data_IF_461950098854
#
_entry.id   IF_461950098854
#
_cell.length_a   1.000
_cell.length_b   1.000
_cell.length_c   1.000
_cell.angle_alpha   90.00
_cell.angle_beta   90.00
_cell.angle_gamma   90.00
#
_symmetry.space_group_name_H-M   'P 1'
#
loop_
_entity.id
_entity.type
_entity.pdbx_description
1 polymer ?
#
# COMPACT_ATOMS: atom_id res chain seq x y z
N UNK A 1 2.07 -45.11 -56.93
CA UNK A 1 0.54 -44.67 -56.37
C UNK A 1 0.15 -43.49 -55.75
N UNK A 2 -0.42 -42.86 -57.07
CA UNK A 2 -0.45 -41.19 -56.74
C UNK A 2 -1.93 -41.39 -56.76
N UNK A 3 -2.11 -40.46 -55.51
CA UNK A 3 -3.79 -40.03 -54.98
C UNK A 3 -3.80 -38.94 -55.31
N UNK A 4 -4.82 -38.54 -56.08
CA UNK A 4 -5.43 -36.81 -56.85
C UNK A 4 -6.08 -36.84 -55.59
N UNK A 5 -6.42 -35.73 -55.46
CA UNK A 5 -7.31 -34.71 -54.41
C UNK A 5 -8.30 -34.22 -55.71
N UNK A 6 -9.22 -34.37 -55.15
CA UNK A 6 -10.59 -33.36 -55.96
C UNK A 6 -10.87 -32.49 -55.22
N UNK A 7 -11.34 -31.54 -56.09
CA UNK A 7 -11.51 -29.89 -55.48
C UNK A 7 -12.95 -30.39 -55.03
N UNK A 8 -13.41 -29.65 -53.97
CA UNK A 8 -14.49 -29.93 -53.43
C UNK A 8 -15.25 -28.52 -53.06
N UNK A 9 -15.98 -27.83 -53.79
CA UNK A 9 -16.67 -26.35 -54.02
C UNK A 9 -17.98 -26.40 -53.71
N UNK A 10 -19.02 -25.89 -52.52
CA UNK A 10 -20.35 -26.14 -52.24
C UNK A 10 -20.61 -24.78 -52.78
N UNK A 11 -21.86 -25.06 -53.21
CA UNK A 11 -22.59 -24.08 -54.11
C UNK A 11 -23.36 -22.85 -53.28
N UNK A 12 -23.57 -21.75 -53.89
CA UNK A 12 -24.54 -20.61 -53.17
C UNK A 12 -25.86 -21.07 -53.17
N UNK A 13 -26.67 -21.43 -52.65
CA UNK A 13 -28.27 -21.08 -52.49
C UNK A 13 -28.77 -21.79 -50.82
N UNK A 14 -28.57 -20.68 -49.96
CA UNK A 14 -29.50 -20.51 -49.32
C UNK A 14 -30.01 -19.06 -48.67
N UNK A 15 -30.85 -18.92 -48.60
CA UNK A 15 -31.76 -17.38 -48.12
C UNK A 15 -32.22 -17.50 -46.71
N UNK A 16 -31.99 -16.78 -45.84
CA UNK A 16 -32.76 -16.34 -45.02
C UNK A 16 -34.07 -16.82 -44.43
N UNK A 17 -33.77 -16.73 -43.25
CA UNK A 17 -35.03 -16.55 -42.08
C UNK A 17 -34.80 -15.80 -41.10
N UNK A 18 -34.78 -14.66 -41.36
CA UNK A 18 -35.06 -13.68 -40.10
C UNK A 18 -36.24 -13.54 -39.53
N UNK A 19 -36.76 -14.47 -38.51
CA UNK A 19 -37.81 -13.94 -37.55
C UNK A 19 -37.12 -13.71 -35.81
N UNK A 20 -37.56 -12.43 -36.01
CA UNK A 20 -37.38 -11.37 -34.82
C UNK A 20 -38.82 -12.16 -33.64
N UNK A 21 -38.10 -13.04 -32.73
CA UNK A 21 -38.30 -12.46 -31.05
C UNK A 21 -37.69 -11.60 -30.24
N UNK A 22 -39.33 -10.47 -30.52
CA UNK A 22 -38.58 -9.23 -29.24
C UNK A 22 -39.21 -9.34 -27.90
N UNK A 23 -38.22 -9.41 -26.91
CA UNK A 23 -37.80 -8.54 -25.86
C UNK A 23 -39.31 -8.61 -25.28
N UNK A 24 -39.51 -9.33 -24.22
CA UNK A 24 -40.01 -9.27 -22.62
C UNK A 24 -39.40 -10.20 -21.67
N UNK A 25 -38.26 -9.80 -21.06
CA UNK A 25 -37.77 -10.32 -19.90
C UNK A 25 -36.38 -9.55 -19.01
N UNK A 26 -36.46 -8.66 -19.44
CA UNK A 26 -34.79 -7.88 -18.51
C UNK A 26 -35.72 -7.03 -17.93
N UNK A 27 -36.24 -7.45 -16.58
CA UNK A 27 -36.64 -6.46 -15.25
C UNK A 27 -36.46 -7.67 -14.44
N UNK A 28 -35.31 -8.66 -14.26
CA UNK A 28 -35.46 -9.81 -13.13
C UNK A 28 -34.00 -8.66 -12.61
N UNK A 29 -34.24 -7.72 -12.27
CA UNK A 29 -33.14 -7.01 -11.05
C UNK A 29 -31.83 -7.74 -10.31
N UNK A 30 -30.93 -7.45 -10.48
CA UNK A 30 -30.17 -8.49 -10.50
C UNK A 30 -29.97 -8.00 -8.61
N UNK A 31 -30.85 -7.99 -7.85
CA UNK A 31 -31.00 -8.65 -6.88
C UNK A 31 -30.03 -9.96 -6.34
N UNK A 32 -29.22 -10.07 -6.66
CA UNK A 32 -27.55 -10.62 -6.17
C UNK A 32 -28.41 -10.56 -4.83
N UNK A 33 -29.04 -11.38 -3.85
CA UNK A 33 -28.41 -12.00 -2.56
C UNK A 33 -27.14 -12.27 -2.35
N UNK A 34 -26.06 -11.29 -3.04
CA UNK A 34 -24.83 -11.42 -2.75
C UNK A 34 -24.76 -11.30 -1.22
N UNK A 35 -23.38 -12.06 -0.93
CA UNK A 35 -23.45 -12.71 0.49
C UNK A 35 -23.10 -10.96 1.28
N UNK A 36 -23.55 -11.24 2.66
CA UNK A 36 -23.13 -9.68 2.82
C UNK A 36 -21.83 -9.51 3.32
N UNK A 37 -21.35 -8.25 2.85
CA UNK A 37 -19.98 -8.10 2.78
C UNK A 37 -18.90 -8.48 4.35
N UNK A 38 -20.02 -8.11 5.50
CA UNK A 38 -19.41 -8.73 6.46
C UNK A 38 -19.26 -10.20 6.72
N UNK A 39 -20.29 -10.73 6.26
CA UNK A 39 -19.97 -12.37 6.00
C UNK A 39 -18.74 -12.68 5.25
N UNK A 40 -18.27 -12.32 4.14
CA UNK A 40 -17.68 -11.85 2.86
C UNK A 40 -16.25 -12.05 3.88
N UNK A 41 -15.98 -10.71 4.67
CA UNK A 41 -15.51 -10.93 5.64
C UNK A 41 -14.94 -11.31 6.75
N UNK A 42 -15.66 -11.96 7.38
CA UNK A 42 -15.21 -12.91 8.04
C UNK A 42 -14.77 -14.04 7.83
N UNK A 43 -15.32 -15.01 6.43
CA UNK A 43 -14.46 -15.91 5.61
C UNK A 43 -13.22 -15.18 5.43
N UNK A 44 -12.85 -13.76 5.35
CA UNK A 44 -11.61 -13.49 5.14
C UNK A 44 -10.64 -13.41 6.51
N UNK A 45 -11.06 -13.86 7.26
CA UNK A 45 -10.60 -13.07 9.07
C UNK A 45 -10.51 -14.90 8.87
N UNK A 46 -11.08 -15.61 8.85
CA UNK A 46 -10.86 -17.07 9.30
C UNK A 46 -10.20 -17.68 8.17
N UNK A 47 -9.89 -17.07 7.11
CA UNK A 47 -8.50 -17.48 6.38
C UNK A 47 -7.66 -17.20 6.71
N UNK A 48 -6.95 -16.10 7.40
CA UNK A 48 -6.08 -15.45 7.93
C UNK A 48 -5.65 -16.11 9.13
N UNK A 49 -6.16 -16.40 10.16
CA UNK A 49 -6.09 -17.74 11.15
C UNK A 49 -5.86 -18.68 10.50
N UNK A 50 -6.35 -19.30 9.91
CA UNK A 50 -5.67 -20.58 9.27
C UNK A 50 -4.43 -20.38 8.64
N UNK A 51 -4.28 -19.30 8.13
CA UNK A 51 -3.00 -18.87 7.78
C UNK A 51 -3.05 -19.48 6.05
N UNK A 52 -4.42 -19.44 5.33
CA UNK A 52 -4.50 -19.67 4.20
C UNK A 52 -4.93 -18.04 3.40
N UNK A 53 -3.26 -17.34 2.95
CA UNK A 53 -3.15 -16.29 2.84
C UNK A 53 -3.84 -15.77 1.24
N UNK A 54 -3.82 -16.72 0.44
CA UNK A 54 -4.99 -16.67 -0.63
C UNK A 54 -6.28 -16.64 -0.77
N UNK A 55 -6.72 -17.52 0.31
CA UNK A 55 -8.20 -17.50 0.35
C UNK A 55 -8.64 -15.85 1.35
N UNK A 56 -7.63 -15.68 2.00
CA UNK A 56 -8.01 -14.30 2.78
C UNK A 56 -8.27 -13.28 1.62
N UNK A 57 -6.80 -13.05 0.85
CA UNK A 57 -6.96 -12.15 -0.47
C UNK A 57 -8.72 -11.95 -1.24
N UNK A 58 -8.81 -13.36 -1.70
CA UNK A 58 -9.97 -13.15 -2.99
C UNK A 58 -11.14 -13.02 -2.04
N UNK A 59 -11.01 -13.02 -0.32
CA UNK A 59 -12.36 -13.02 0.07
C UNK A 59 -11.86 -11.16 0.52
N UNK A 60 -11.00 -10.89 0.99
CA UNK A 60 -11.18 -9.39 1.42
C UNK A 60 -11.31 -8.63 0.34
N UNK A 61 -10.57 -8.98 -1.45
CA UNK A 61 -11.06 -7.93 -2.13
C UNK A 61 -12.53 -7.86 -2.40
N UNK A 62 -13.44 -9.19 -2.46
CA UNK A 62 -14.62 -9.40 -2.54
C UNK A 62 -15.59 -8.31 -1.54
N UNK A 63 -14.68 -8.11 -0.44
CA UNK A 63 -15.35 -7.46 0.80
C UNK A 63 -15.55 -5.57 0.50
N UNK A 64 -13.91 -5.59 -0.12
CA UNK A 64 -13.93 -3.90 -0.55
C UNK A 64 -14.79 -3.73 -2.00
N UNK A 65 -14.87 -4.51 -2.59
CA UNK A 65 -15.59 -4.16 -4.22
C UNK A 65 -17.11 -4.10 -3.49
N UNK A 66 -17.32 -4.72 -2.25
CA UNK A 66 -18.87 -4.87 -1.88
C UNK A 66 -19.08 -3.67 -1.31
N UNK A 67 -18.16 -3.03 -0.52
CA UNK A 67 -18.39 -1.91 0.54
C UNK A 67 -16.66 -0.65 0.42
N UNK A 68 -17.38 -0.37 -0.75
CA UNK A 68 -15.49 0.37 -1.11
C UNK A 68 -14.87 1.21 -0.25
N UNK A 69 -15.56 1.89 0.85
CA UNK A 69 -15.83 3.09 1.74
C UNK A 69 -15.34 2.39 3.04
N UNK A 70 -15.18 1.03 3.40
CA UNK A 70 -15.48 0.72 4.74
C UNK A 70 -13.83 0.64 4.96
N UNK A 71 -13.07 1.61 6.04
CA UNK A 71 -12.10 1.49 6.20
C UNK A 71 -11.34 -0.32 7.42
N UNK A 72 -12.39 -0.50 7.27
CA UNK A 72 -12.07 -1.97 8.43
C UNK A 72 -11.57 -3.04 7.45
N UNK A 73 -12.93 -3.11 5.83
CA UNK A 73 -12.41 -3.91 4.81
C UNK A 73 -11.42 -3.77 4.20
N UNK A 74 -10.69 -2.28 4.18
CA UNK A 74 -9.34 -1.98 3.48
C UNK A 74 -8.26 -2.47 4.47
N UNK A 75 -8.39 -2.45 5.74
CA UNK A 75 -7.29 -2.70 6.73
C UNK A 75 -7.08 -4.61 7.00
N UNK A 76 -8.28 -4.97 6.16
CA UNK A 76 -8.57 -6.75 6.18
C UNK A 76 -7.55 -7.00 5.02
N UNK A 77 -8.14 -6.27 3.81
CA UNK A 77 -7.25 -6.39 2.64
C UNK A 77 -5.49 -6.50 3.23
N UNK A 78 -5.16 -5.22 3.55
CA UNK A 78 -3.80 -5.04 3.89
C UNK A 78 -3.30 -6.29 4.90
N UNK A 79 -3.85 -6.57 5.80
CA UNK A 79 -3.24 -7.88 6.54
C UNK A 79 -3.23 -8.94 6.08
N UNK A 80 -4.37 -9.48 4.40
CA UNK A 80 -4.23 -10.78 3.80
C UNK A 80 -2.77 -10.86 2.70
N UNK A 81 -3.10 -8.83 1.93
CA UNK A 81 -1.24 -9.03 1.40
C UNK A 81 -0.24 -8.90 2.27
N UNK A 82 -0.19 -8.79 3.17
CA UNK A 82 1.16 -8.75 4.13
C UNK A 82 0.92 -9.94 4.24
N UNK A 83 0.54 -10.77 5.03
CA UNK A 83 0.30 -12.47 5.08
C UNK A 83 0.48 -12.97 3.97
N UNK A 84 0.56 -12.34 2.94
CA UNK A 84 0.83 -13.37 1.37
C UNK A 84 2.33 -13.02 1.07
N UNK A 85 3.12 -12.17 2.09
CA UNK A 85 3.89 -11.34 1.34
C UNK A 85 4.46 -10.02 0.31
N UNK A 86 2.76 -9.77 0.10
CA UNK A 86 2.39 -9.07 -1.13
C UNK A 86 2.49 -7.42 -0.19
N UNK A 87 3.97 -6.78 -0.28
CA UNK A 87 3.71 -5.72 0.84
C UNK A 87 3.35 -4.25 0.19
N UNK A 88 3.81 -3.68 -1.34
CA UNK A 88 3.35 -2.79 -2.13
C UNK A 88 2.17 -2.99 -2.04
N UNK A 89 1.21 -3.84 -2.33
CA UNK A 89 -0.63 -4.01 -2.05
C UNK A 89 -0.78 -3.50 -0.64
N UNK A 90 -0.42 -4.62 0.51
CA UNK A 90 -0.63 -4.37 1.71
C UNK A 90 -0.45 -3.07 2.03
N UNK A 91 0.71 -2.15 1.67
CA UNK A 91 1.05 -0.70 2.02
C UNK A 91 -0.66 0.37 1.12
N UNK A 92 -0.35 -0.21 0.28
CA UNK A 92 -1.75 0.33 -0.40
C UNK A 92 -3.09 0.24 0.35
N UNK A 93 -3.23 -0.76 0.84
CA UNK A 93 -4.35 -0.77 1.50
C UNK A 93 -4.76 -0.78 3.23
N UNK A 94 -3.59 -0.35 3.52
CA UNK A 94 -2.97 0.68 4.94
C UNK A 94 -3.69 2.16 4.52
N UNK A 95 -2.69 2.85 3.55
CA UNK A 95 -2.81 3.63 3.11
C UNK A 95 -4.36 4.47 2.89
N UNK A 96 -5.35 3.43 2.00
CA UNK A 96 -6.63 3.62 1.65
C UNK A 96 -7.32 3.36 2.95
N UNK A 97 -7.25 2.40 3.64
CA UNK A 97 -7.88 2.63 5.28
C UNK A 97 -8.00 4.18 6.08
N UNK A 98 -6.60 4.37 6.26
CA UNK A 98 -6.48 5.63 6.92
C UNK A 98 -6.88 6.81 6.58
N UNK A 99 -7.23 6.96 4.95
CA UNK A 99 -7.81 7.79 4.65
C UNK A 99 -8.95 8.01 4.39
N UNK A 100 -9.65 6.95 4.57
CA UNK A 100 -11.19 6.47 4.73
C UNK A 100 -11.27 6.65 6.22
N UNK A 101 -10.48 7.44 6.97
CA UNK A 101 -10.71 7.45 8.67
C UNK A 101 -10.20 6.15 9.11
N UNK A 102 -9.41 4.99 9.01
CA UNK A 102 -8.68 4.25 9.87
C UNK A 102 -7.90 5.15 10.99
N UNK A 103 -8.36 5.19 12.25
CA UNK A 103 -6.65 5.55 13.08
C UNK A 103 -6.53 4.22 14.30
N UNK A 104 -5.58 3.64 13.77
CA UNK A 104 -5.62 2.91 15.14
C UNK A 104 -4.00 2.51 14.53
N UNK A 105 -3.14 2.42 16.29
CA UNK A 105 -1.59 2.18 16.60
C UNK A 105 -1.65 0.69 15.45
N UNK A 106 -2.44 -0.09 15.67
CA UNK A 106 -2.37 -1.41 14.83
C UNK A 106 -1.68 -1.39 13.81
N UNK A 107 -2.55 -0.69 12.87
CA UNK A 107 -3.10 -0.41 11.57
C UNK A 107 -1.43 0.08 10.97
N UNK A 108 -1.20 1.10 11.74
CA UNK A 108 0.15 2.43 11.51
C UNK A 108 0.96 1.27 11.33
N UNK A 109 1.57 0.60 12.60
CA UNK A 109 2.16 -0.85 12.62
C UNK A 109 2.64 -1.50 11.53
N UNK A 110 1.47 -2.06 10.91
CA UNK A 110 1.00 -3.13 9.86
C UNK A 110 1.87 -2.01 8.45
N UNK A 111 1.48 -0.73 8.32
CA UNK A 111 1.91 0.03 7.75
C UNK A 111 3.59 0.13 7.54
N UNK A 112 3.89 0.79 8.37
CA UNK A 112 4.90 0.88 8.91
C UNK A 112 5.88 -0.68 8.97
N UNK A 113 5.18 -1.98 8.85
CA UNK A 113 6.06 -2.76 8.35
C UNK A 113 6.09 -3.28 7.18
N UNK A 114 5.12 -2.81 6.24
CA UNK A 114 5.18 -2.59 4.70
C UNK A 114 5.99 -1.67 4.24
N UNK A 115 5.77 -0.59 4.80
CA UNK A 115 6.88 0.56 4.03
C UNK A 115 8.84 -0.04 4.48
N UNK A 116 9.06 -0.47 5.72
CA UNK A 116 10.15 -1.01 5.80
C UNK A 116 10.60 -2.77 5.05
N UNK A 117 9.70 -3.35 4.72
CA UNK A 117 10.21 -4.43 3.62
C UNK A 117 10.04 -3.37 2.11
N UNK A 118 9.55 -2.24 1.79
CA UNK A 118 9.86 -2.03 0.87
C UNK A 118 10.70 -0.98 0.85
N UNK A 119 11.94 -0.86 1.77
CA UNK A 119 13.18 0.54 1.86
C UNK A 119 12.68 1.63 2.20
N UNK A 120 11.00 2.05 2.80
CA UNK A 120 10.48 3.39 3.00
C UNK A 120 10.61 3.81 3.97
N UNK A 121 12.27 3.65 4.92
CA UNK A 121 12.52 3.89 6.28
C UNK A 121 12.09 5.08 6.66
N UNK A 122 11.95 6.38 5.85
CA UNK A 122 11.93 7.39 6.44
C UNK A 122 10.15 7.75 6.94
N UNK A 123 9.10 6.80 6.16
CA UNK A 123 7.95 7.02 5.63
C UNK A 123 7.25 6.29 7.21
N UNK A 124 7.84 5.20 7.22
CA UNK A 124 7.74 4.31 8.68
C UNK A 124 8.49 4.80 9.84
N UNK A 125 9.12 5.58 9.80
CA UNK A 125 9.62 6.12 10.81
C UNK A 125 8.73 7.27 11.25
N UNK A 126 8.41 7.92 10.37
CA UNK A 126 7.30 9.10 10.35
C UNK A 126 6.12 8.83 11.09
N UNK A 127 5.46 7.55 10.52
CA UNK A 127 3.88 6.81 10.68
C UNK A 127 4.44 6.46 12.05
N UNK A 128 5.54 5.73 12.29
CA UNK A 128 5.91 5.05 14.02
C UNK A 128 6.06 5.90 15.36
N UNK A 129 6.30 7.44 14.74
CA UNK A 129 6.87 9.04 15.34
C UNK A 129 5.13 9.30 16.09
N UNK A 130 4.38 9.20 14.85
CA UNK A 130 2.99 9.70 14.64
C UNK A 130 2.40 8.74 16.17
N UNK A 131 2.53 7.51 16.33
CA UNK A 131 1.79 6.71 17.39
C UNK A 131 2.74 5.86 18.14
N UNK A 132 3.80 6.50 18.68
CA UNK A 132 4.60 5.93 19.97
C UNK A 132 4.16 6.29 21.30
N UNK A 133 3.05 7.12 21.60
CA UNK A 133 2.30 6.71 23.00
C UNK A 133 1.43 5.73 22.68
N UNK A 134 0.44 5.20 21.73
CA UNK A 134 -0.55 4.26 21.72
C UNK A 134 0.12 2.90 21.41
N UNK A 135 1.58 2.47 20.45
CA UNK A 135 2.48 1.94 20.51
C UNK A 135 2.87 1.03 21.96
N UNK A 136 2.62 -0.29 21.74
CA UNK A 136 3.00 -0.99 23.05
C UNK A 136 4.81 -0.69 23.13
N UNK A 137 5.88 -0.78 23.92
CA UNK A 137 7.52 -0.02 24.05
C UNK A 137 7.94 -1.52 22.91
N UNK A 138 7.60 -2.38 23.20
CA UNK A 138 8.13 -4.09 22.29
C UNK A 138 7.79 -3.47 20.85
N UNK A 139 6.85 -3.04 20.63
CA UNK A 139 6.32 -3.28 19.36
C UNK A 139 6.95 -1.51 17.79
N UNK A 140 6.82 -0.65 18.89
CA UNK A 140 7.82 0.66 18.64
C UNK A 140 9.24 0.37 18.76
N UNK A 141 9.78 -0.04 19.68
CA UNK A 141 10.90 -0.20 19.67
C UNK A 141 12.16 -1.05 18.35
N UNK A 142 11.07 -2.39 18.52
CA UNK A 142 11.51 -3.15 17.58
C UNK A 142 11.43 -2.57 16.08
N UNK A 143 10.32 -1.63 16.00
CA UNK A 143 10.09 -1.16 14.22
C UNK A 143 10.86 -0.08 13.83
N UNK A 144 10.85 0.73 14.94
CA UNK A 144 12.49 1.96 14.92
C UNK A 144 13.68 1.42 14.55
N UNK A 145 14.01 0.10 15.41
CA UNK A 145 15.44 -0.47 14.81
C UNK A 145 15.38 -0.65 13.73
N UNK A 146 14.40 -1.62 13.11
CA UNK A 146 14.37 -2.27 11.69
C UNK A 146 14.71 -1.25 10.60
N UNK A 147 13.76 0.24 11.11
CA UNK A 147 13.54 1.14 10.05
C UNK A 147 14.91 1.86 10.37
N UNK A 148 16.80 1.26 10.53
CA UNK A 148 17.47 2.36 11.17
C UNK A 148 18.10 2.55 12.10
N UNK A 149 17.06 2.71 12.75
CA UNK A 149 17.45 3.36 14.21
C UNK A 149 17.69 2.69 15.32
N UNK A 150 18.67 1.74 15.25
CA UNK A 150 18.85 0.73 16.07
C UNK A 150 19.30 0.71 17.78
N UNK A 151 19.71 2.06 17.41
CA UNK A 151 20.25 2.99 18.65
C UNK A 151 19.35 3.39 19.28
N UNK A 152 18.06 3.85 18.82
CA UNK A 152 16.81 4.88 19.47
C UNK A 152 16.04 3.17 20.15
N UNK A 153 15.82 1.99 19.24
CA UNK A 153 15.35 0.84 19.68
C UNK A 153 15.84 0.32 20.69
N UNK A 154 16.77 0.07 20.78
CA UNK A 154 17.81 -0.56 22.08
C UNK A 154 17.41 0.48 23.44
N UNK A 155 17.04 1.63 22.99
CA UNK A 155 16.74 2.80 24.31
C UNK A 155 15.11 2.69 24.83
N UNK A 156 14.88 2.46 24.12
CA UNK A 156 13.02 1.89 24.34
C UNK A 156 13.33 0.87 24.91
N UNK A 157 13.62 0.09 24.33
CA UNK A 157 13.00 -1.49 24.76
C UNK A 157 14.05 -1.65 25.98
N UNK A 158 15.23 -0.98 26.21
CA UNK A 158 15.82 -1.25 27.83
C UNK A 158 15.09 -0.24 28.65
N UNK A 159 14.58 0.69 28.42
CA UNK A 159 13.44 1.72 29.14
C UNK A 159 12.57 0.82 29.58
N UNK A 160 11.60 0.05 28.92
CA UNK A 160 10.55 -0.76 28.92
C UNK A 160 10.87 -2.18 29.79
N UNK A 161 11.76 -2.95 29.97
CA UNK A 161 12.63 -3.79 30.95
C UNK A 161 13.13 -2.78 32.13
N UNK A 162 13.25 -1.36 32.49
CA UNK A 162 13.59 -1.17 33.31
C UNK A 162 12.57 -0.55 34.16
N UNK A 163 11.37 -0.43 33.80
CA UNK A 163 10.28 -0.11 33.80
C UNK A 163 9.07 -1.28 34.22
N UNK A 164 9.84 -2.39 34.05
CA UNK A 164 9.48 -4.13 34.60
C UNK A 164 8.11 -4.75 33.65
N UNK A 165 8.56 -4.29 32.15
CA UNK A 165 7.87 -5.17 31.01
C UNK A 165 9.15 -5.88 30.89
N UNK A 166 9.80 -7.07 31.55
CA UNK A 166 10.94 -8.06 30.87
C UNK A 166 10.25 -9.19 30.73
N UNK A 167 9.61 -8.58 29.72
CA UNK A 167 8.88 -10.53 29.03
C UNK A 167 9.87 -11.29 27.63
N UNK A 168 9.66 -12.40 27.40
CA UNK A 168 10.84 -12.92 26.25
C UNK A 168 10.69 -12.22 24.95
N UNK A 169 9.36 -11.90 24.80
CA UNK A 169 9.48 -11.04 23.76
C UNK A 169 10.41 -9.68 23.83
N UNK A 170 9.96 -8.67 24.76
CA UNK A 170 11.28 -7.44 24.77
C UNK A 170 12.56 -8.00 24.75
N UNK A 171 13.23 -9.21 25.49
CA UNK A 171 14.43 -9.45 25.56
C UNK A 171 14.69 -10.11 24.17
N UNK A 172 14.17 -10.51 23.52
CA UNK A 172 14.44 -11.30 22.11
C UNK A 172 13.97 -10.11 21.12
N UNK A 173 13.50 -8.88 20.95
CA UNK A 173 13.27 -7.73 20.68
C UNK A 173 14.87 -6.75 20.94
N UNK A 174 15.11 -6.81 22.13
CA UNK A 174 15.86 -6.24 22.60
C UNK A 174 17.59 -6.61 21.88
N UNK A 175 17.44 -8.03 21.85
CA UNK A 175 18.70 -8.80 21.50
C UNK A 175 18.86 -8.44 19.82
N UNK A 176 17.34 -8.70 19.33
CA UNK A 176 17.71 -8.40 17.54
C UNK A 176 18.00 -7.12 17.46
N UNK A 177 17.56 -5.43 18.37
CA UNK A 177 18.13 -4.15 18.16
C UNK A 177 19.63 -4.29 18.53
N UNK A 178 20.14 -5.02 19.52
CA UNK A 178 21.64 -4.92 19.65
C UNK A 178 22.54 -5.16 17.98
N UNK A 179 21.56 -6.72 17.43
CA UNK A 179 22.42 -7.27 16.67
C UNK A 179 22.73 -6.24 15.55
N UNK A 180 21.15 -5.46 15.29
CA UNK A 180 21.30 -4.79 14.21
C UNK A 180 21.92 -3.24 14.27
N UNK A 181 22.11 -2.91 15.25
CA UNK A 181 23.52 -1.50 15.91
C UNK A 181 24.79 -2.25 16.15
N UNK A 182 25.29 -3.65 15.63
CA UNK A 182 26.32 -4.36 15.73
C UNK A 182 26.75 -4.84 16.86
N UNK A 183 26.01 -4.40 18.47
CA UNK A 183 26.28 -4.69 19.87
C UNK A 183 26.28 -6.29 19.86
N UNK A 184 27.19 -6.97 19.52
CA UNK A 184 26.86 -8.73 19.39
C UNK A 184 26.98 -9.12 20.59
N UNK A 185 27.69 -8.77 21.24
CA UNK A 185 28.19 -9.02 22.97
C UNK A 185 26.87 -9.23 23.61
N UNK A 186 26.49 -7.77 23.61
CA UNK A 186 25.11 -7.65 24.15
C UNK A 186 24.00 -8.42 23.65
N UNK A 187 23.69 -8.23 22.14
CA UNK A 187 22.66 -9.42 21.53
C UNK A 187 22.90 -10.84 22.26
N UNK A 188 23.91 -11.28 21.72
CA UNK A 188 24.37 -12.73 22.48
C UNK A 188 23.80 -12.99 23.89
N UNK A 189 24.72 -12.50 25.08
CA UNK A 189 24.24 -11.75 26.55
C UNK A 189 22.15 -12.04 26.63
N UNK A 190 21.77 -11.01 25.59
CA UNK A 190 20.49 -11.06 25.89
C UNK A 190 19.72 -12.04 25.29
N UNK A 191 19.82 -12.65 23.84
CA UNK A 191 18.99 -13.63 23.80
C UNK A 191 19.28 -15.09 24.25
N UNK A 192 20.86 -15.15 25.27
CA UNK A 192 21.22 -16.19 25.95
C UNK A 192 20.48 -16.89 27.25
N UNK A 193 19.42 -15.69 27.52
CA UNK A 193 18.46 -15.90 28.98
C UNK A 193 17.46 -16.84 28.46
N UNK A 194 16.93 -16.79 26.57
CA UNK A 194 15.50 -17.59 26.20
C UNK A 194 15.86 -18.71 25.59
N UNK A 195 17.30 -18.92 24.79
CA UNK A 195 17.57 -20.09 24.22
C UNK A 195 18.27 -20.57 25.17
N UNK A 196 18.74 -22.18 24.41
CA UNK A 196 19.92 -22.79 24.82
C UNK A 196 21.07 -23.03 24.26
N UNK A 197 22.33 -22.98 24.97
CA UNK A 197 23.86 -22.64 23.95
C UNK A 197 23.78 -22.80 22.52
N UNK A 198 23.29 -23.89 22.19
CA UNK A 198 23.12 -24.45 20.70
C UNK A 198 22.44 -23.85 19.60
N UNK A 199 21.46 -22.87 20.00
CA UNK A 199 20.34 -22.50 19.31
C UNK A 199 20.81 -20.48 19.06
N UNK A 200 21.92 -20.05 20.02
CA UNK A 200 22.50 -18.86 20.25
C UNK A 200 23.30 -18.48 19.00
N UNK A 201 24.25 -19.02 18.86
CA UNK A 201 24.97 -19.28 17.49
C UNK A 201 23.87 -19.20 16.08
N UNK A 202 23.04 -19.97 15.78
CA UNK A 202 22.19 -20.38 14.35
C UNK A 202 21.47 -18.26 14.57
N UNK A 203 20.73 -18.25 15.91
CA UNK A 203 19.98 -17.02 15.98
C UNK A 203 20.53 -15.98 15.88
N UNK A 204 21.88 -15.79 16.53
CA UNK A 204 22.41 -14.67 15.99
C UNK A 204 23.08 -14.41 14.37
N UNK A 205 23.27 -15.54 13.88
CA UNK A 205 23.85 -15.43 12.40
C UNK A 205 22.42 -15.03 11.52
N UNK A 206 21.06 -15.26 11.94
CA UNK A 206 20.22 -15.09 11.24
C UNK A 206 19.91 -13.88 11.60
N UNK A 207 19.99 -12.52 12.69
CA UNK A 207 19.91 -11.00 12.92
C UNK A 207 21.27 -10.96 12.16
N UNK A 208 22.40 -11.11 11.85
CA UNK A 208 23.28 -10.63 11.06
C UNK A 208 22.91 -10.51 9.64
N UNK A 209 22.23 -11.44 9.06
CA UNK A 209 21.92 -11.60 7.57
C UNK A 209 20.52 -10.56 7.47
N UNK A 210 19.62 -10.70 8.63
CA UNK A 210 18.58 -9.65 8.86
C UNK A 210 19.32 -7.63 8.67
N UNK A 211 20.87 -7.48 9.24
CA UNK A 211 20.99 -6.31 9.24
C UNK A 211 21.47 -6.09 8.06
N UNK A 212 21.70 -6.62 6.80
CA UNK A 212 22.28 -6.25 5.71
C UNK A 212 21.27 -5.27 4.84
N UNK A 213 21.96 -3.92 4.67
CA UNK A 213 21.13 -2.76 3.91
C UNK A 213 19.74 -3.22 2.87
N UNK A 214 20.36 -3.98 1.91
CA UNK A 214 19.60 -4.45 0.84
C UNK A 214 18.85 -5.37 0.62
N UNK A 215 18.53 -6.30 2.42
CA UNK A 215 17.61 -7.07 2.49
C UNK A 215 17.12 -6.69 3.18
N UNK A 216 16.17 -5.27 2.59
CA UNK A 216 14.48 -5.38 3.80
C UNK A 216 13.45 -6.19 3.48
N UNK A 217 13.23 -6.65 2.09
CA UNK A 217 12.17 -7.30 1.70
C UNK A 217 11.90 -9.06 2.88
N UNK A 218 13.18 -9.61 2.84
CA UNK A 218 14.01 -10.71 3.42
C UNK A 218 14.09 -10.36 5.22
N UNK A 219 14.28 -9.11 5.59
CA UNK A 219 13.87 -9.04 6.95
C UNK A 219 13.22 -8.96 7.42
N UNK A 220 11.93 -8.27 6.51
CA UNK A 220 10.57 -7.90 7.07
C UNK A 220 9.99 -9.38 7.19
N UNK A 221 10.03 -9.93 6.19
CA UNK A 221 9.17 -11.51 5.90
C UNK A 221 9.57 -12.75 6.81
N UNK A 222 11.06 -12.88 6.76
CA UNK A 222 11.40 -13.66 7.83
C UNK A 222 10.80 -12.72 9.47
N UNK A 223 10.99 -12.07 9.85
CA UNK A 223 10.41 -11.59 11.11
C UNK A 223 8.87 -11.90 11.25
N UNK A 224 8.11 -11.66 10.08
CA UNK A 224 6.90 -11.75 9.65
C UNK A 224 6.37 -13.29 9.60
N UNK A 225 7.34 -14.59 9.64
CA UNK A 225 7.34 -15.86 9.18
C UNK A 225 6.27 -16.04 7.64
N UNK A 226 6.30 -14.61 6.60
CA UNK A 226 5.67 -14.57 5.33
C UNK A 226 6.38 -14.84 4.35
N UNK A 227 5.85 -15.89 3.39
CA UNK A 227 6.90 -15.95 2.10
C UNK A 227 6.63 -14.42 1.43
N UNK A 228 8.27 -14.59 0.52
CA UNK A 228 8.75 -13.48 -0.70
C UNK A 228 8.22 -13.52 -1.74
N UNK A 229 7.14 -12.66 -1.91
CA UNK A 229 6.19 -13.08 -3.24
C UNK A 229 6.42 -11.31 -4.18
N UNK A 230 6.66 -11.90 -5.35
CA UNK A 230 6.57 -10.48 -6.36
C UNK A 230 5.35 -9.96 -6.18
N UNK A 231 4.98 -8.91 -6.19
CA UNK A 231 3.69 -7.71 -6.22
C UNK A 231 4.17 -6.59 -7.32
N UNK A 232 2.65 -6.85 -8.22
CA UNK A 232 3.13 -5.08 -8.66
C UNK A 232 1.52 -4.37 -8.45
N UNK A 233 1.55 -4.09 -7.09
CA UNK A 233 0.42 -3.60 -6.69
C UNK A 233 -0.93 -4.08 -6.52
N UNK A 234 -1.86 -3.66 -5.84
CA UNK A 234 -3.20 -3.74 -6.20
C UNK A 234 -3.73 -4.28 -7.22
N UNK A 235 -5.24 -4.63 -7.50
CA UNK A 235 -5.80 -5.08 -8.60
C UNK A 235 -6.29 -3.59 -9.26
N UNK A 236 -6.80 -2.87 -10.34
CA UNK A 236 -6.98 -2.19 -10.89
C UNK A 236 -8.25 -1.63 -10.19
N UNK A 237 -9.28 -2.21 -10.42
CA UNK A 237 -10.49 -2.25 -9.73
C UNK A 237 -10.73 -2.40 -8.67
N UNK A 238 -10.04 -2.25 -7.81
CA UNK A 238 -9.64 -1.59 -6.07
C UNK A 238 -9.45 -0.40 -5.86
N UNK A 239 -8.20 -0.12 -6.99
CA UNK A 239 -7.87 1.40 -7.05
C UNK A 239 -8.86 2.39 -6.84
N UNK A 240 -9.59 1.95 -8.27
CA UNK A 240 -10.62 2.93 -8.40
C UNK A 240 -11.84 3.16 -7.84
N UNK A 241 -11.80 1.94 -6.97
CA UNK A 241 -13.32 1.97 -6.20
C UNK A 241 -13.43 2.57 -4.87
N UNK A 242 -12.27 3.57 -4.54
CA UNK A 242 -12.10 4.56 -3.56
C UNK A 242 -12.83 5.65 -4.15
N UNK A 243 -13.10 5.90 -5.55
CA UNK A 243 -13.47 7.34 -5.89
C UNK A 243 -14.82 6.94 -6.56
N UNK A 244 -15.91 8.03 -5.03
CA UNK A 244 -17.09 7.43 -5.82
C UNK A 244 -17.89 8.45 -6.97
N UNK A 245 -18.50 8.04 -7.48
CA UNK A 245 -18.93 8.48 -9.09
C UNK A 245 -19.72 9.58 -8.58
N UNK A 246 -19.48 10.31 -9.92
CA UNK A 246 -20.58 11.82 -9.94
C UNK A 246 -21.97 11.80 -9.13
N UNK A 247 -22.44 10.49 -9.36
CA UNK A 247 -23.91 10.08 -9.23
C UNK A 247 -23.79 10.01 -7.37
N UNK A 248 -22.85 9.57 -7.08
CA UNK A 248 -22.63 8.93 -5.54
C UNK A 248 -22.42 10.56 -4.79
N UNK A 249 -21.26 11.13 -5.46
CA UNK A 249 -21.14 12.49 -4.54
C UNK A 249 -21.87 13.56 -4.72
N UNK A 250 -22.99 13.41 -5.44
CA UNK A 250 -24.02 14.26 -5.33
C UNK A 250 -25.21 13.64 -4.59
N UNK A 251 -25.75 12.40 -4.38
CA UNK A 251 -26.36 12.11 -3.72
C UNK A 251 -25.66 12.39 -2.04
N UNK A 252 -24.27 12.23 -1.70
CA UNK A 252 -23.69 12.61 -0.81
C UNK A 252 -23.80 13.97 -0.54
N UNK A 253 -23.74 14.49 -1.46
CA UNK A 253 -24.17 16.03 -0.93
C UNK A 253 -25.28 16.55 -0.79
N UNK A 254 -26.47 15.88 -1.39
CA UNK A 254 -27.74 16.30 -0.98
C UNK A 254 -28.05 15.90 0.47
N UNK A 255 -27.34 14.69 1.15
CA UNK A 255 -27.91 14.14 2.48
C UNK A 255 -27.12 14.85 3.25
N UNK A 256 -26.39 15.23 3.09
CA UNK A 256 -25.22 16.45 4.38
C UNK A 256 -25.98 17.81 3.98
N UNK A 257 -26.66 18.09 2.77
CA UNK A 257 -27.18 19.84 2.71
C UNK A 257 -28.76 19.55 3.55
N UNK A 258 -29.23 17.98 3.64
CA UNK A 258 -30.93 18.39 4.49
C UNK A 258 -30.83 18.62 6.00
N UNK A 259 -29.47 18.33 6.98
CA UNK A 259 -29.59 19.00 8.46
C UNK A 259 -29.37 20.52 8.08
N UNK A 260 -28.49 21.12 6.55
CA UNK A 260 -28.31 22.26 6.72
C UNK A 260 -29.89 23.19 6.45
N UNK A 261 -30.23 22.43 5.74
CA UNK A 261 -31.29 23.08 5.26
C UNK A 261 -32.58 22.80 6.24
N UNK A 262 -32.78 22.14 7.28
CA UNK A 262 -33.33 22.13 8.27
C UNK A 262 -33.16 23.26 9.57
N UNK A 263 -31.88 23.27 9.80
CA UNK A 263 -30.97 24.29 10.51
C UNK A 263 -31.18 26.11 10.04
N UNK A 264 -31.93 25.96 8.48
CA UNK A 264 -32.05 27.32 8.14
C UNK A 264 -33.82 27.75 7.98
N UNK A 265 -34.17 26.36 8.24
CA UNK A 265 -35.83 26.34 8.60
C UNK A 265 -36.36 26.70 10.26
N UNK A 266 -35.28 26.97 11.09
CA UNK A 266 -35.21 27.53 12.48
C UNK A 266 -35.31 28.81 12.92
N UNK A 267 -36.16 29.46 11.87
CA UNK A 267 -36.46 30.96 12.72
C UNK A 267 -35.43 32.20 12.59
N UNK A 268 -34.97 32.86 11.26
CA UNK A 268 -34.49 33.91 11.54
C UNK A 268 -35.79 34.97 12.22
N UNK A 269 -35.66 35.36 13.39
CA UNK A 269 -36.60 36.02 13.72
C UNK A 269 -36.45 37.66 13.08
N UNK A 270 -37.48 38.40 12.86
CA UNK A 270 -37.51 39.56 12.03
C UNK A 270 -36.41 40.45 12.78
N UNK A 271 -35.46 41.06 11.84
CA UNK A 271 -34.69 42.23 12.14
C UNK A 271 -35.33 43.56 11.61
N UNK A 272 -36.55 44.25 13.04
CA UNK A 272 -36.48 45.75 13.07
C UNK A 272 -35.70 46.39 11.76
N UNK A 273 -36.27 46.95 10.37
CA UNK A 273 -35.47 47.55 9.54
C UNK A 273 -35.15 49.25 10.51
N UNK A 274 -34.25 49.64 11.12
CA UNK A 274 -33.65 50.81 11.08
C UNK A 274 -34.00 52.18 9.53
N UNK A 275 -35.17 52.61 9.70
CA UNK A 275 -34.45 53.43 8.26
C UNK A 275 -33.42 54.18 7.54
N UNK A 276 -33.21 53.72 6.54
CA UNK A 276 -32.04 54.85 6.17
C UNK A 276 -32.67 55.20 4.95
N UNK A 277 -32.45 56.56 5.00
CA UNK A 277 -32.45 57.65 4.20
C UNK A 277 -32.01 57.18 2.48
N UNK A 278 -32.61 57.69 1.87
CA UNK A 278 -32.91 57.72 0.19
C UNK A 278 -31.45 57.63 -0.27
N UNK A 279 -31.22 57.15 -1.71
CA UNK A 279 -29.81 56.72 -2.59
C UNK A 279 -29.55 58.02 -2.77
N UNK A 280 -28.39 58.54 -2.62
CA UNK A 280 -27.56 59.57 -2.87
C UNK A 280 -26.94 59.15 -4.79
N UNK A 281 -27.09 59.26 -5.43
CA UNK A 281 -26.00 58.73 -7.09
C UNK A 281 -24.37 59.34 -6.90
N UNK A 282 -23.78 58.15 -6.89
CA UNK A 282 -22.66 58.51 -6.42
C UNK A 282 -22.63 58.60 -8.25
N UNK A 283 -21.42 60.02 -8.00
CA UNK A 283 -20.76 60.57 -9.75
C UNK A 283 -20.21 59.83 -10.06
N UNK A 284 -20.18 59.26 -11.26
CA UNK A 284 -19.76 58.17 -12.23
C UNK A 284 -18.91 58.36 -12.94
N UNK A 285 -17.49 59.09 -12.08
CA UNK A 285 -16.40 59.60 -12.67
C UNK A 285 -14.61 59.21 -11.80
N UNK A 286 -14.97 57.54 -12.33
CA UNK A 286 -13.84 56.84 -12.28
C UNK A 286 -13.79 55.64 -13.21
N UNK A 287 -13.10 56.02 -13.91
CA UNK A 287 -12.45 55.20 -15.11
C UNK A 287 -11.67 53.89 -14.13
N UNK A 288 -12.10 52.60 -14.70
CA UNK A 288 -11.51 51.57 -14.15
C UNK A 288 -9.92 51.67 -14.72
N UNK A 289 -9.05 51.96 -13.98
CA UNK A 289 -7.61 51.40 -14.27
C UNK A 289 -7.29 50.07 -14.73
N UNK A 290 -7.21 50.18 -16.26
CA UNK A 290 -6.56 48.75 -16.94
C UNK A 290 -5.99 48.27 -16.02
N UNK A 291 -5.83 47.22 -15.20
CA UNK A 291 -4.39 46.71 -14.67
C UNK A 291 -3.95 46.24 -15.86
N UNK A 292 -2.54 46.48 -16.03
CA UNK A 292 -1.75 46.40 -17.26
C UNK A 292 -0.95 45.85 -16.33
N UNK A 293 -1.45 44.13 -17.09
CA UNK A 293 -0.66 42.51 -16.72
C UNK A 293 0.77 43.24 -16.95
N UNK A 294 1.73 42.84 -16.65
CA UNK A 294 3.12 42.60 -16.30
C UNK A 294 3.41 41.81 -17.33
N UNK A 295 3.86 41.48 -18.22
CA UNK A 295 4.53 40.88 -19.30
C UNK A 295 5.66 40.47 -18.10
N UNK A 296 5.71 39.59 -17.81
CA UNK A 296 7.08 38.70 -17.00
C UNK A 296 7.70 38.31 -18.56
N UNK A 297 8.72 38.98 -18.75
CA UNK A 297 9.86 39.22 -19.84
C UNK A 297 10.94 37.61 -19.07
N UNK A 298 10.23 36.35 -19.50
CA UNK A 298 11.11 35.18 -19.33
C UNK A 298 11.95 35.31 -20.63
N UNK A 299 13.31 35.62 -19.69
CA UNK A 299 13.99 35.58 -20.69
C UNK A 299 14.26 33.87 -21.34
N UNK A 300 14.47 34.18 -22.54
CA UNK A 300 14.59 32.71 -24.13
C UNK A 300 15.54 31.47 -23.49
N UNK A 301 14.82 30.45 -23.13
CA UNK A 301 15.10 29.44 -22.58
C UNK A 301 16.64 28.76 -23.82
N UNK A 302 17.66 29.59 -23.12
CA UNK A 302 19.20 28.85 -23.39
C UNK A 302 18.87 27.39 -23.62
N UNK A 303 18.38 26.84 -24.91
CA UNK A 303 18.83 25.74 -24.76
C UNK A 303 20.18 25.08 -25.58
N UNK A 304 20.78 25.34 -24.02
CA UNK A 304 22.45 24.56 -24.25
C UNK A 304 22.02 23.11 -25.03
N UNK A 305 22.14 23.20 -25.62
CA UNK A 305 22.28 21.59 -26.35
C UNK A 305 23.60 21.12 -25.15
N UNK A 306 23.60 20.45 -24.41
CA UNK A 306 24.32 19.30 -23.71
C UNK A 306 24.50 18.27 -24.46
N UNK A 307 26.00 18.65 -25.35
CA UNK A 307 26.58 17.28 -25.95
C UNK A 307 26.85 16.74 -24.77
N UNK A 308 26.21 15.18 -24.88
CA UNK A 308 26.77 14.41 -23.86
C UNK A 308 27.80 13.58 -24.86
N UNK A 309 28.60 13.14 -24.43
CA UNK A 309 30.38 13.07 -24.98
C UNK A 309 29.83 11.10 -25.50
N UNK A 310 28.95 10.94 -26.74
CA UNK A 310 29.14 9.15 -27.09
C UNK A 310 29.74 8.56 -26.16
N UNK A 311 30.10 7.05 -25.79
CA UNK A 311 31.21 6.63 -25.21
C UNK A 311 31.26 6.01 -26.34
N UNK A 312 32.63 5.97 -27.06
CA UNK A 312 32.79 4.97 -28.06
C UNK A 312 32.97 3.87 -27.89
N UNK A 313 31.62 3.11 -27.89
CA UNK A 313 32.05 1.77 -28.11
C UNK A 313 32.95 0.79 -28.77
N UNK A 314 34.58 0.60 -27.96
CA UNK A 314 34.82 -0.33 -28.45
C UNK A 314 34.35 -1.87 -28.14
N UNK A 315 34.21 -2.67 -28.96
CA UNK A 315 33.86 -3.79 -29.37
C UNK A 315 35.35 -4.69 -28.49
N UNK A 316 35.14 -4.93 -26.97
CA UNK A 316 35.91 -5.98 -26.69
C UNK A 316 35.88 -7.43 -26.89
N UNK A 317 36.96 -7.95 -27.97
CA UNK A 317 37.00 -9.19 -28.02
C UNK A 317 37.05 -10.24 -27.08
N UNK A 318 36.54 -10.66 -26.41
CA UNK A 318 36.59 -11.82 -25.38
C UNK A 318 37.45 -12.76 -25.76
N UNK A 319 38.75 -12.35 -25.20
CA UNK A 319 39.93 -13.57 -25.19
C UNK A 319 39.67 -14.78 -24.98
N UNK A 320 39.56 -15.96 -25.31
CA UNK A 320 38.97 -16.76 -25.61
C UNK A 320 39.89 -17.86 -24.42
N UNK A 321 39.14 -18.62 -23.82
CA UNK A 321 40.17 -19.47 -22.17
C UNK A 321 40.72 -20.12 -23.24
N UNK A 322 42.45 -20.54 -23.10
CA UNK A 322 43.67 -20.79 -23.59
C UNK A 322 42.64 -22.32 -22.86
N UNK A 323 42.67 -23.49 -23.92
CA UNK A 323 42.44 -24.83 -23.77
C UNK A 323 43.44 -25.67 -23.07
N UNK A 324 43.92 -25.96 -21.93
CA UNK A 324 44.84 -26.78 -21.69
C UNK A 324 44.37 -28.51 -21.59
N UNK A 325 45.32 -29.01 -22.97
CA UNK A 325 44.10 -30.51 -22.97
C UNK A 325 44.68 -31.51 -21.65
N UNK A 326 43.51 -31.83 -20.90
CA UNK A 326 43.71 -33.05 -20.32
C UNK A 326 45.01 -33.84 -20.67
N UNK A 327 45.44 -34.40 -19.47
CA UNK A 327 46.65 -35.41 -19.79
C UNK A 327 45.69 -36.52 -20.23
N UNK A 328 45.68 -37.29 -21.44
CA UNK A 328 45.43 -38.91 -21.83
C UNK A 328 46.28 -39.94 -20.65
N UNK A 329 45.44 -40.44 -20.04
CA UNK A 329 45.80 -41.83 -19.44
C UNK A 329 46.07 -42.85 -20.42
N UNK A 330 47.31 -43.18 -21.34
CA UNK A 330 47.21 -44.52 -21.83
C UNK A 330 47.79 -45.22 -20.96
N UNK A 331 47.23 -46.62 -20.61
CA UNK A 331 48.51 -47.82 -20.15
C UNK A 331 49.60 -48.42 -20.71
#
# INVERSE_FOLDING_TARGET
MSIRLSAFVPDRTTRLIVSTALAAGLLTGCGSAGEKPGKIASSAHSALEKGDAEAAIGNAEKAVLADPRNPAYRVLLGNAYLKAGRFESARQAYDDAMELGEDSSRTALSLALADLALGLNSEAIDTLNSYRDSLAPADYGLAVALAGQPGQGVAVLSDAIRGGENTVKIRQNLALAYALSGQWREARAMVSQDLPASEVGPRLETWAMMGQRELTRERVAELLSVPLRADSGQPTALALANFPSTMQLSAEAATRAEPLAQAVVEELAPLDEPAVAGPSLADASSQPAQGQLALIDLPASQTTAMEYPTPAYTPQTPKAPAYKPAPHKAA
#
